data_IF_079880179294
#
_entry.id   IF_079880179294
#
_cell.length_a   1.000
_cell.length_b   1.000
_cell.length_c   1.000
_cell.angle_alpha   90.00
_cell.angle_beta   90.00
_cell.angle_gamma   90.00
#
_symmetry.space_group_name_H-M   'P 1'
#
loop_
_entity.id
_entity.type
_entity.pdbx_description
1 polymer ?
#
# COMPACT_ATOMS: atom_id res chain seq x y z
N UNK A 1 14.66 -3.64 2.99
CA UNK A 1 15.00 -3.94 1.53
C UNK A 1 13.45 -4.59 1.92
N UNK A 2 12.48 -4.14 0.65
CA UNK A 2 11.28 -4.60 0.23
C UNK A 2 11.44 -5.90 0.17
N UNK A 3 10.39 -6.20 0.78
CA UNK A 3 10.13 -7.93 0.63
C UNK A 3 9.15 -8.52 -0.61
N UNK A 4 9.98 -9.18 -1.28
CA UNK A 4 10.08 -9.30 -2.88
C UNK A 4 11.01 -9.76 -3.78
N UNK A 5 10.25 -9.96 -5.31
CA UNK A 5 10.87 -10.38 -6.11
C UNK A 5 11.30 -9.72 -7.21
N UNK A 6 12.53 -9.10 -7.69
CA UNK A 6 12.97 -7.71 -8.70
C UNK A 6 12.96 -8.86 -9.95
N UNK A 7 12.24 -8.41 -10.84
CA UNK A 7 11.96 -8.73 -12.26
C UNK A 7 12.92 -8.56 -13.07
N UNK A 8 13.22 -9.20 -13.91
CA UNK A 8 14.04 -8.85 -14.96
C UNK A 8 13.29 -8.18 -16.27
N UNK A 9 13.77 -7.30 -16.85
CA UNK A 9 13.23 -6.83 -18.11
C UNK A 9 13.14 -7.78 -19.14
N UNK A 10 14.31 -8.80 -18.99
CA UNK A 10 14.94 -9.99 -20.43
C UNK A 10 13.88 -10.94 -20.16
N UNK A 11 13.24 -11.29 -19.10
CA UNK A 11 12.34 -12.60 -18.92
C UNK A 11 10.85 -11.98 -18.77
N UNK A 12 10.40 -10.97 -18.13
CA UNK A 12 8.79 -10.28 -18.48
C UNK A 12 8.84 -9.29 -19.41
N UNK A 13 8.75 -9.04 -20.30
CA UNK A 13 9.12 -8.37 -21.20
C UNK A 13 7.97 -7.33 -21.60
N UNK A 14 6.50 -8.34 -21.74
CA UNK A 14 5.36 -7.56 -22.07
C UNK A 14 4.96 -6.35 -20.59
N UNK A 15 5.30 -6.59 -19.36
CA UNK A 15 5.01 -6.12 -18.23
C UNK A 15 5.95 -4.86 -18.50
N UNK A 16 7.47 -4.98 -18.75
CA UNK A 16 8.25 -3.96 -18.75
C UNK A 16 7.70 -2.86 -19.67
N UNK A 17 8.03 -3.25 -21.15
CA UNK A 17 6.78 -2.56 -22.00
C UNK A 17 5.54 -1.68 -21.69
N UNK A 18 4.70 -2.25 -20.93
CA UNK A 18 3.48 -1.33 -20.82
C UNK A 18 3.95 -0.56 -19.46
N UNK A 19 4.72 -0.40 -18.53
CA UNK A 19 4.94 0.19 -17.87
C UNK A 19 5.80 1.52 -18.43
N UNK A 20 6.99 1.32 -19.78
CA UNK A 20 7.70 2.20 -20.15
C UNK A 20 6.51 3.27 -21.38
N UNK A 21 5.55 2.59 -21.73
CA UNK A 21 4.67 3.00 -22.87
C UNK A 21 3.21 4.07 -21.69
N UNK A 22 3.27 3.49 -20.24
CA UNK A 22 2.39 4.45 -19.77
C UNK A 22 3.43 5.67 -19.27
N UNK A 23 4.51 5.23 -19.02
CA UNK A 23 5.63 6.31 -18.39
C UNK A 23 5.75 7.54 -19.91
N UNK A 24 5.84 6.98 -21.08
CA UNK A 24 5.51 7.91 -22.15
C UNK A 24 4.41 8.47 -22.62
N UNK A 25 3.05 8.03 -22.65
CA UNK A 25 2.12 8.73 -22.56
C UNK A 25 1.74 9.85 -21.04
N UNK A 26 2.28 9.88 -19.70
CA UNK A 26 2.12 10.55 -18.62
C UNK A 26 3.13 11.61 -18.55
N UNK A 27 4.22 11.33 -20.08
CA UNK A 27 5.15 12.06 -19.78
C UNK A 27 6.25 12.42 -18.44
N UNK A 28 6.14 11.15 -17.91
CA UNK A 28 7.05 10.66 -16.70
C UNK A 28 8.02 10.13 -16.95
N UNK A 29 9.13 10.39 -15.55
CA UNK A 29 10.50 9.06 -16.54
C UNK A 29 9.88 7.89 -15.79
N UNK A 30 10.79 7.00 -16.45
CA UNK A 30 10.00 5.69 -16.30
C UNK A 30 10.89 4.63 -15.19
N UNK A 31 9.86 3.40 -14.70
CA UNK A 31 10.18 2.81 -13.63
C UNK A 31 11.26 2.18 -14.17
N UNK A 32 12.50 2.00 -13.08
CA UNK A 32 13.77 1.39 -13.12
C UNK A 32 13.82 -0.25 -12.48
N UNK A 33 12.96 -0.46 -11.87
CA UNK A 33 13.16 -1.93 -11.41
C UNK A 33 11.19 -2.21 -10.89
N UNK A 34 10.95 -3.30 -10.84
CA UNK A 34 9.62 -4.09 -10.64
C UNK A 34 10.06 -5.22 -9.77
N UNK A 35 9.44 -4.78 -8.89
CA UNK A 35 9.29 -6.09 -7.69
C UNK A 35 7.80 -6.25 -7.03
N UNK A 36 7.56 -8.05 -7.48
CA UNK A 36 6.69 -8.46 -6.89
C UNK A 36 6.33 -9.15 -5.41
N UNK A 37 5.68 -8.97 -4.54
CA UNK A 37 5.29 -8.77 -3.02
C UNK A 37 4.06 -9.86 -2.82
N UNK A 38 4.26 -10.57 -1.98
CA UNK A 38 2.68 -11.10 -1.38
C UNK A 38 2.36 -10.16 -0.93
N UNK A 39 2.93 -9.02 -0.34
CA UNK A 39 1.68 -7.93 0.59
C UNK A 39 0.68 -7.36 -0.49
N UNK A 40 -0.26 -7.10 -0.12
CA UNK A 40 -1.39 -6.45 -1.29
C UNK A 40 -0.83 -4.76 -1.06
N UNK A 41 -1.53 -4.37 -2.47
CA UNK A 41 -1.18 -3.19 -3.03
C UNK A 41 -0.45 -3.18 -4.14
N UNK A 42 -0.37 -2.10 -5.02
CA UNK A 42 -0.16 -1.50 -6.47
C UNK A 42 0.51 0.02 -5.91
N UNK A 43 1.87 0.22 -6.02
CA UNK A 43 2.59 1.31 -5.52
C UNK A 43 4.09 1.69 -5.85
N UNK A 44 3.95 3.26 -6.32
CA UNK A 44 5.71 3.24 -6.92
C UNK A 44 6.54 4.03 -5.79
N UNK A 45 7.70 3.48 -6.07
CA UNK A 45 8.21 4.42 -4.63
C UNK A 45 9.97 4.69 -4.89
N UNK A 46 10.62 5.78 -4.79
CA UNK A 46 11.91 6.60 -5.05
C UNK A 46 12.75 5.42 -4.14
N UNK A 47 13.90 4.52 -4.15
CA UNK A 47 14.75 4.02 -4.10
C UNK A 47 15.74 4.93 -4.10
N UNK A 48 16.66 4.91 -3.21
CA UNK A 48 18.24 5.74 -2.66
C UNK A 48 18.30 6.51 -1.24
N UNK A 49 19.14 7.40 -1.35
CA UNK A 49 18.98 7.74 -0.28
C UNK A 49 18.88 9.35 -0.11
N UNK A 50 18.45 9.95 1.31
CA UNK A 50 17.59 11.24 0.87
C UNK A 50 17.89 12.43 0.10
N UNK A 51 18.93 12.82 0.17
CA UNK A 51 19.94 13.46 -0.71
C UNK A 51 19.70 13.42 -2.12
N UNK A 52 20.16 12.18 -2.65
CA UNK A 52 19.08 11.30 -4.12
C UNK A 52 17.52 11.94 -4.39
N UNK A 53 17.10 11.68 -3.55
CA UNK A 53 15.83 11.76 -3.95
C UNK A 53 15.30 13.02 -3.83
N UNK A 54 16.24 13.86 -2.97
CA UNK A 54 15.42 15.69 -2.70
C UNK A 54 16.28 16.11 -4.55
N UNK A 55 17.29 15.68 -4.76
CA UNK A 55 18.06 16.08 -5.99
C UNK A 55 17.26 15.40 -7.43
N UNK A 56 16.19 14.35 -7.46
CA UNK A 56 16.38 13.93 -8.75
C UNK A 56 16.47 12.45 -9.00
N UNK A 57 17.52 12.12 -8.39
CA UNK A 57 18.44 10.93 -8.74
C UNK A 57 17.60 9.73 -8.36
N UNK A 58 16.80 9.78 -7.30
CA UNK A 58 16.33 8.27 -6.57
C UNK A 58 15.51 7.24 -8.24
N UNK A 59 16.07 5.93 -7.89
CA UNK A 59 15.38 5.11 -8.79
C UNK A 59 13.61 4.73 -8.27
N UNK A 60 12.68 5.04 -9.49
CA UNK A 60 11.51 4.60 -9.29
C UNK A 60 11.59 2.97 -9.17
N UNK A 61 10.84 2.66 -8.17
CA UNK A 61 10.81 0.90 -7.92
C UNK A 61 8.92 0.77 -8.24
N UNK A 62 8.61 0.28 -9.16
CA UNK A 62 6.98 -0.51 -9.08
C UNK A 62 7.38 -1.96 -7.90
N UNK A 63 6.11 -1.45 -6.98
CA UNK A 63 5.81 -2.55 -6.22
C UNK A 63 4.35 -3.00 -6.89
N UNK A 64 4.65 -4.48 -7.20
CA UNK A 64 3.28 -5.06 -7.23
C UNK A 64 2.37 -6.03 -6.70
N UNK A 65 2.09 -6.37 -5.62
CA UNK A 65 1.43 -7.10 -4.88
C UNK A 65 0.22 -8.44 -5.58
N UNK A 66 0.99 -9.59 -5.12
CA UNK A 66 -0.12 -10.31 -6.16
C UNK A 66 -1.80 -10.48 -5.68
N UNK A 67 -2.01 -10.72 -4.22
CA UNK A 67 -3.28 -10.20 -4.21
C UNK A 67 -4.17 -9.09 -4.86
N UNK A 68 -3.39 -8.40 -4.87
CA UNK A 68 -3.92 -7.12 -5.61
C UNK A 68 -4.73 -7.14 -7.34
N UNK A 69 -3.77 -8.32 -7.51
CA UNK A 69 -3.97 -8.84 -9.11
C UNK A 69 -4.87 -9.47 -9.15
N UNK A 70 -5.94 -9.87 -8.52
CA UNK A 70 -6.91 -10.65 -8.85
C UNK A 70 -8.12 -10.76 -9.55
N UNK A 71 -8.43 -10.95 -10.67
CA UNK A 71 -9.35 -10.35 -11.94
C UNK A 71 -9.54 -8.93 -12.08
N UNK A 72 -8.18 -8.13 -12.07
CA UNK A 72 -7.96 -7.13 -12.48
C UNK A 72 -7.53 -7.02 -13.98
N UNK A 73 -8.23 -6.55 -15.14
CA UNK A 73 -8.36 -6.63 -16.14
C UNK A 73 -7.03 -5.17 -16.89
N UNK A 74 -6.29 -5.45 -17.73
CA UNK A 74 -5.50 -4.84 -18.12
C UNK A 74 -5.69 -3.49 -18.20
N UNK A 75 -6.71 -3.31 -18.73
CA UNK A 75 -6.84 -1.76 -18.43
C UNK A 75 -7.65 -0.79 -17.84
N UNK A 76 -8.61 -1.75 -16.36
CA UNK A 76 -8.18 -1.48 -15.06
C UNK A 76 -6.70 -1.49 -14.35
N UNK A 77 -5.77 -2.47 -14.61
CA UNK A 77 -3.98 -1.93 -14.35
C UNK A 77 -3.55 -1.01 -15.00
N UNK A 78 -3.40 -0.83 -16.17
CA UNK A 78 -3.41 0.55 -16.89
C UNK A 78 -3.69 1.62 -15.87
N UNK A 79 -5.36 1.95 -15.82
CA UNK A 79 -5.27 3.06 -14.80
C UNK A 79 -4.95 2.96 -13.54
N UNK A 80 -4.48 1.90 -12.66
CA UNK A 80 -3.98 2.09 -11.46
C UNK A 80 -3.00 2.71 -11.87
N UNK A 81 -1.99 2.46 -12.62
CA UNK A 81 -0.29 2.38 -13.11
C UNK A 81 -0.32 3.99 -13.48
N UNK A 82 -1.52 4.31 -13.86
CA UNK A 82 -1.59 6.07 -14.29
C UNK A 82 -1.49 6.97 -13.55
N UNK A 83 -2.11 6.50 -12.13
CA UNK A 83 -2.59 7.30 -11.26
C UNK A 83 -1.05 6.85 -10.40
N UNK A 84 -0.21 5.83 -10.00
CA UNK A 84 0.70 5.67 -9.67
C UNK A 84 1.57 6.49 -10.22
N UNK A 85 1.77 6.83 -11.90
CA UNK A 85 2.93 7.34 -12.37
C UNK A 85 2.32 8.75 -12.21
N UNK A 86 1.04 9.45 -12.31
CA UNK A 86 0.43 10.62 -12.27
C UNK A 86 1.12 11.39 -10.97
N UNK A 87 1.19 10.26 -9.37
CA UNK A 87 1.92 11.03 -7.99
C UNK A 87 2.99 11.14 -8.05
N UNK A 88 3.88 10.85 -9.36
CA UNK A 88 5.23 11.07 -9.02
C UNK A 88 6.12 12.04 -10.55
N UNK A 89 4.99 12.64 -11.38
CA UNK A 89 5.18 12.94 -12.82
C UNK A 89 4.94 14.64 -12.45
N UNK A 90 4.33 14.85 -11.43
CA UNK A 90 4.56 16.18 -10.88
C UNK A 90 5.92 16.66 -9.83
N UNK A 91 6.32 17.52 -10.57
CA UNK A 91 7.55 18.37 -9.61
C UNK A 91 7.69 18.44 -8.19
N UNK A 92 6.08 18.34 -7.37
CA UNK A 92 5.60 18.36 -6.30
C UNK A 92 6.47 16.91 -6.01
N UNK A 93 6.61 15.86 -6.16
CA UNK A 93 7.55 14.56 -5.64
C UNK A 93 8.92 15.27 -5.15
N UNK A 94 9.67 15.57 -5.92
CA UNK A 94 10.78 15.48 -4.63
C UNK A 94 10.62 15.71 -3.32
N UNK A 95 9.88 16.73 -3.23
CA UNK A 95 8.96 17.40 -1.80
C UNK A 95 8.81 16.45 -1.05
N UNK A 96 8.37 14.99 -1.22
CA UNK A 96 7.61 14.08 -0.47
C UNK A 96 8.54 13.38 0.27
N UNK A 97 9.91 12.69 -0.23
CA UNK A 97 10.53 12.45 0.79
C UNK A 97 11.06 13.28 2.00
N UNK A 98 11.27 14.50 1.60
CA UNK A 98 11.34 15.15 2.37
C UNK A 98 10.36 15.69 3.50
N UNK A 99 9.30 15.46 3.28
CA UNK A 99 8.17 16.23 4.10
C UNK A 99 7.90 14.66 4.76
N UNK A 100 8.01 13.17 4.30
CA UNK A 100 7.76 12.14 5.02
C UNK A 100 9.05 12.68 6.51
N UNK A 101 10.23 12.55 5.92
CA UNK A 101 11.15 12.52 6.92
C UNK A 101 11.25 13.21 7.90
N UNK A 102 10.35 14.68 7.60
CA UNK A 102 10.61 15.75 8.46
C UNK A 102 9.49 15.63 9.13
N UNK A 103 8.70 14.34 8.86
CA UNK A 103 6.97 14.13 9.92
C UNK A 103 7.58 13.77 10.80
N UNK A 104 8.69 12.19 10.36
CA UNK A 104 8.92 11.41 10.95
C UNK A 104 9.84 11.73 12.04
N UNK A 105 10.46 12.52 11.70
CA UNK A 105 11.66 13.58 12.77
C UNK A 105 10.44 14.24 13.86
N UNK A 106 9.63 14.56 13.28
CA UNK A 106 8.98 15.42 14.52
C UNK A 106 7.94 14.57 15.22
N UNK A 107 7.20 13.41 14.44
CA UNK A 107 6.81 12.58 15.52
C UNK A 107 7.56 11.46 16.66
N UNK A 108 9.11 11.72 16.25
CA UNK A 108 9.90 10.85 16.84
C UNK A 108 10.38 11.80 18.26
N UNK A 109 10.49 13.24 17.59
CA UNK A 109 10.88 13.84 18.73
C UNK A 109 9.70 14.53 19.95
N UNK A 110 8.50 14.54 19.41
CA UNK A 110 6.92 14.14 20.11
C UNK A 110 6.97 13.05 21.02
N UNK A 111 7.53 11.98 20.66
CA UNK A 111 7.48 10.84 21.55
C UNK A 111 8.67 10.68 22.26
N UNK A 112 9.63 11.28 21.85
CA UNK A 112 10.87 11.47 22.92
C UNK A 112 10.68 12.74 24.28
N UNK A 113 9.71 13.20 24.05
CA UNK A 113 9.72 14.97 24.52
C UNK A 113 8.73 14.11 26.01
N UNK A 114 9.12 14.97 27.28
CA UNK A 114 8.34 14.64 28.55
C UNK A 114 6.85 15.16 28.24
N UNK A 115 5.76 14.44 28.65
CA UNK A 115 4.70 14.69 28.36
C UNK A 115 3.39 14.11 28.60
N UNK A 116 2.38 14.50 28.53
CA UNK A 116 0.89 12.87 28.62
C UNK A 116 1.15 12.00 27.94
N UNK A 117 1.64 11.83 26.63
CA UNK A 117 1.88 10.62 25.81
C UNK A 117 3.15 10.14 26.03
N UNK A 118 4.41 10.51 27.03
CA UNK A 118 5.50 10.10 27.17
C UNK A 118 5.34 8.35 27.80
N UNK A 119 6.70 7.76 27.34
CA UNK A 119 6.90 6.09 27.47
C UNK A 119 6.22 5.83 29.60
N UNK A 120 5.46 4.97 28.95
CA UNK A 120 4.97 4.27 30.13
C UNK A 120 5.36 3.25 31.21
N UNK A 121 6.89 3.77 31.05
CA UNK A 121 7.76 2.58 32.03
C UNK A 121 8.25 3.30 33.69
N UNK A 122 7.22 3.19 34.20
CA UNK A 122 6.72 3.32 35.74
C UNK A 122 6.44 4.52 36.29
N UNK A 123 6.52 6.01 35.61
CA UNK A 123 6.06 7.19 36.66
C UNK A 123 4.71 7.14 36.72
N UNK A 124 5.04 7.44 38.26
CA UNK A 124 3.42 7.64 39.33
C UNK A 124 2.78 9.24 38.50
N UNK A 125 1.27 8.87 38.78
CA UNK A 125 0.73 9.33 38.52
C UNK A 125 1.12 11.33 38.80
N UNK A 126 1.68 11.04 39.50
CA UNK A 126 2.18 12.92 40.09
C UNK A 126 2.98 13.24 38.59
N UNK A 127 3.91 12.17 38.72
CA UNK A 127 5.07 13.15 37.50
C UNK A 127 4.34 13.21 36.37
N UNK A 128 3.54 12.40 35.75
CA UNK A 128 2.81 12.87 34.58
C UNK A 128 1.76 13.77 34.60
N UNK A 129 1.38 14.25 35.98
CA UNK A 129 0.82 15.56 36.09
C UNK A 129 1.40 16.55 35.94
N UNK A 130 2.69 16.47 36.62
CA UNK A 130 3.67 17.56 36.56
C UNK A 130 4.28 17.86 34.34
N UNK A 131 4.75 16.69 33.75
CA UNK A 131 4.86 16.44 32.57
C UNK A 131 4.02 16.93 31.88
N UNK A 132 2.53 17.11 32.05
CA UNK A 132 2.10 17.48 31.54
C UNK A 132 1.56 18.80 30.66
N UNK A 133 2.13 19.49 32.19
CA UNK A 133 2.31 21.18 31.83
C UNK A 133 3.28 21.76 31.33
N UNK A 134 4.47 21.09 30.36
CA UNK A 134 4.99 21.24 29.87
C UNK A 134 4.60 22.15 28.85
N UNK A 135 5.15 23.32 28.74
CA UNK A 135 4.51 24.56 27.49
C UNK A 135 4.96 23.72 25.87
N UNK A 136 6.39 23.40 26.23
CA UNK A 136 6.98 22.80 25.30
C UNK A 136 6.56 22.02 24.18
N UNK A 137 5.93 20.75 25.06
CA UNK A 137 5.04 19.65 24.87
C UNK A 137 4.13 20.35 23.75
N UNK A 138 2.97 20.72 24.39
CA UNK A 138 1.91 21.40 23.69
C UNK A 138 2.27 22.01 23.03
N UNK A 139 3.12 23.24 22.31
CA UNK A 139 3.69 23.75 21.21
C UNK A 139 4.37 22.83 20.56
N UNK A 140 4.86 22.30 20.41
CA UNK A 140 5.15 21.04 19.58
C UNK A 140 4.15 20.22 18.88
N UNK A 141 3.22 19.61 19.79
CA UNK A 141 2.29 19.39 19.95
C UNK A 141 0.90 20.18 18.50
N UNK A 142 0.99 21.18 18.88
CA UNK A 142 0.03 21.93 17.81
C UNK A 142 0.94 22.06 16.21
N UNK A 143 2.49 22.62 16.66
CA UNK A 143 3.27 22.73 15.46
C UNK A 143 3.52 21.22 14.74
N UNK A 144 3.08 20.33 15.41
CA UNK A 144 2.73 19.06 14.37
C UNK A 144 1.31 18.50 13.79
N UNK A 145 0.62 18.90 14.59
CA UNK A 145 -0.53 19.03 13.74
C UNK A 145 -0.88 19.85 12.54
N UNK A 146 -0.40 21.52 12.53
CA UNK A 146 -0.19 22.02 11.79
C UNK A 146 0.20 21.39 10.72
N UNK A 147 1.61 21.30 10.60
CA UNK A 147 2.49 20.38 9.62
C UNK A 147 1.64 19.40 8.95
N UNK A 148 1.40 18.67 9.73
CA UNK A 148 0.09 17.06 8.91
C UNK A 148 -0.73 18.10 8.72
N UNK A 149 -1.81 18.70 8.84
CA UNK A 149 -2.48 19.30 8.69
C UNK A 149 -2.62 20.10 6.90
N UNK A 150 -1.11 20.95 6.83
CA UNK A 150 -1.00 21.60 5.18
C UNK A 150 -0.39 20.20 4.63
N UNK A 151 0.79 19.73 5.21
CA UNK A 151 1.22 18.31 4.18
C UNK A 151 0.49 17.03 3.84
N UNK A 152 -0.43 17.39 4.47
CA UNK A 152 -1.58 16.46 3.80
C UNK A 152 -2.37 16.97 3.01
N UNK A 153 -3.00 18.05 2.86
CA UNK A 153 -3.91 19.07 1.94
C UNK A 153 -3.16 19.02 0.67
N UNK A 154 -1.75 19.25 1.30
CA UNK A 154 -0.92 19.04 -0.36
C UNK A 154 -1.06 17.50 -0.84
N UNK A 155 -1.02 16.33 -0.18
CA UNK A 155 -0.83 15.56 -0.72
C UNK A 155 -2.39 14.69 -1.41
N UNK A 156 -3.36 15.19 -0.68
CA UNK A 156 -4.39 15.41 -1.26
C UNK A 156 -5.06 15.82 -2.33
N UNK A 157 -4.73 16.87 -2.74
CA UNK A 157 -4.56 17.33 -3.58
C UNK A 157 -3.88 16.56 -5.22
N UNK A 158 -2.63 16.27 -5.04
CA UNK A 158 -1.62 15.37 -5.54
C UNK A 158 -2.54 13.79 -6.31
N UNK A 159 -3.34 13.80 -5.27
CA UNK A 159 -3.49 12.48 -5.57
C UNK A 159 -4.89 12.47 -6.92
N UNK A 160 -5.95 13.59 -6.25
CA UNK A 160 -6.72 14.08 -7.36
C UNK A 160 -6.44 13.94 -8.47
N UNK A 161 -5.00 14.93 -8.81
CA UNK A 161 -4.29 15.46 -9.72
C UNK A 161 -4.16 13.72 -10.41
N UNK A 162 -3.65 13.35 -9.92
CA UNK A 162 -3.06 11.70 -9.86
C UNK A 162 -4.41 10.71 -10.91
N UNK A 163 -5.64 11.01 -10.12
CA UNK A 163 -6.68 10.12 -10.63
C UNK A 163 -7.54 11.07 -11.82
N UNK A 164 -7.59 12.38 -11.73
CA UNK A 164 -7.70 12.54 -13.59
C UNK A 164 -7.36 12.74 -14.19
N UNK A 165 -5.88 12.40 -14.16
CA UNK A 165 -5.26 11.92 -15.17
C UNK A 165 -4.95 10.28 -15.77
N UNK A 166 -5.43 9.88 -14.91
CA UNK A 166 -5.45 8.62 -15.14
C UNK A 166 -6.83 7.87 -15.72
N UNK A 167 -8.16 8.86 -15.30
CA UNK A 167 -9.09 8.97 -16.06
C UNK A 167 -9.16 9.34 -17.20
N UNK A 168 -8.49 10.48 -17.08
CA UNK A 168 -8.18 11.10 -18.66
C UNK A 168 -8.11 10.30 -19.92
N UNK A 169 -6.73 9.46 -19.53
CA UNK A 169 -6.12 8.73 -20.38
C UNK A 169 -6.93 7.06 -20.74
N UNK A 170 -7.55 6.48 -19.49
CA UNK A 170 -8.09 5.36 -19.45
C UNK A 170 -9.57 5.07 -19.05
N UNK A 171 -10.05 6.37 -18.92
CA UNK A 171 -11.75 6.36 -18.82
C UNK A 171 -11.99 5.97 -17.25
N UNK A 172 -13.22 6.72 -17.24
CA UNK A 172 -13.86 6.75 -15.74
C UNK A 172 -14.32 5.52 -14.99
N UNK A 173 -14.70 4.69 -16.07
CA UNK A 173 -15.25 3.30 -15.16
C UNK A 173 -13.86 2.55 -15.62
N UNK A 174 -12.64 2.45 -16.14
CA UNK A 174 -11.53 1.71 -16.09
C UNK A 174 -10.81 1.58 -14.70
N UNK A 175 -10.42 3.19 -14.32
CA UNK A 175 -10.35 3.62 -12.85
C UNK A 175 -10.74 3.04 -11.68
N UNK A 176 -12.61 3.56 -12.03
CA UNK A 176 -13.62 3.27 -11.01
C UNK A 176 -13.16 1.48 -10.20
N UNK A 177 -13.35 0.95 -11.43
CA UNK A 177 -13.48 -0.87 -11.24
C UNK A 177 -12.29 -1.32 -10.99
N UNK A 178 -10.82 -0.59 -11.28
CA UNK A 178 -9.23 -0.95 -10.79
C UNK A 178 -9.69 -0.53 -9.54
N UNK A 179 -9.87 0.56 -9.10
CA UNK A 179 -9.36 0.59 -7.52
C UNK A 179 -10.58 0.51 -6.65
N UNK A 180 -11.51 -0.07 -6.76
CA UNK A 180 -12.39 -0.66 -6.67
C UNK A 180 -12.00 -2.12 -5.97
N UNK A 181 -11.41 -3.01 -7.05
CA UNK A 181 -11.24 -4.23 -7.29
C UNK A 181 -9.72 -4.39 -6.61
N UNK A 182 -9.22 -3.37 -6.67
CA UNK A 182 -7.94 -3.59 -6.06
C UNK A 182 -7.98 -3.46 -4.14
N UNK A 183 -8.50 -2.41 -3.93
CA UNK A 183 -9.19 -2.10 -2.60
C UNK A 183 -10.15 -3.55 -1.89
N UNK A 184 -11.04 -3.94 -2.96
CA UNK A 184 -11.77 -4.86 -2.31
C UNK A 184 -10.65 -6.58 -1.80
N UNK A 185 -9.59 -6.60 -3.00
CA UNK A 185 -8.77 -7.78 -2.75
C UNK A 185 -7.76 -7.54 -2.10
N UNK A 186 -7.34 -6.76 -1.97
CA UNK A 186 -6.87 -6.10 -0.21
C UNK A 186 -6.77 -6.30 1.08
N UNK A 187 -8.36 -6.01 0.92
CA UNK A 187 -8.83 -6.22 2.35
C UNK A 187 -9.55 -7.81 2.22
N UNK A 188 -9.65 -8.65 1.15
CA UNK A 188 -9.92 -9.88 1.83
C UNK A 188 -8.90 -10.09 1.57
N UNK A 189 -7.81 -10.42 1.30
CA UNK A 189 -6.31 -10.63 1.87
C UNK A 189 -6.12 -10.57 3.09
N UNK A 190 -6.26 -8.89 3.56
CA UNK A 190 -5.97 -9.16 5.01
C UNK A 190 -6.93 -9.59 6.18
N UNK A 191 -8.28 -9.43 5.35
CA UNK A 191 -9.19 -9.95 6.72
C UNK A 191 -9.81 -11.42 6.45
N UNK A 192 -9.78 -12.24 5.36
CA UNK A 192 -10.00 -13.58 5.15
C UNK A 192 -8.74 -14.76 5.23
N UNK A 193 -7.44 -13.98 4.06
CA UNK A 193 -6.55 -14.87 3.86
C UNK A 193 -5.60 -15.18 5.23
N UNK A 194 -5.13 -13.59 5.01
CA UNK A 194 -3.99 -13.73 6.06
C UNK A 194 -4.20 -13.98 8.00
N UNK A 195 -5.68 -13.22 8.04
CA UNK A 195 -6.23 -12.98 9.37
C UNK A 195 -7.07 -14.79 10.01
N UNK A 196 -7.66 -15.49 8.72
CA UNK A 196 -8.06 -16.99 8.63
C UNK A 196 -7.60 -17.93 8.15
N UNK A 197 -7.00 -18.23 7.28
CA UNK A 197 -6.58 -19.24 6.34
C UNK A 197 -4.96 -19.48 6.56
N UNK A 198 -4.41 -18.61 6.48
CA UNK A 198 -3.02 -18.89 7.25
C UNK A 198 -2.63 -19.39 8.23
N UNK A 199 -3.30 -18.50 9.11
CA UNK A 199 -3.28 -19.64 10.57
C UNK A 199 -4.04 -21.20 10.39
N UNK A 200 -5.18 -21.44 9.81
CA UNK A 200 -5.52 -22.61 9.88
C UNK A 200 -4.28 -23.76 9.01
N UNK A 201 -3.90 -22.98 7.79
CA UNK A 201 -2.16 -23.47 6.89
C UNK A 201 -1.85 -23.59 7.87
N UNK A 202 -0.96 -23.35 9.10
CA UNK A 202 0.03 -23.45 9.40
C UNK A 202 -0.42 -24.26 10.75
N UNK A 203 -1.31 -24.68 11.14
CA UNK A 203 -1.42 -25.65 12.14
C UNK A 203 -1.45 -27.26 11.61
N UNK A 204 -1.83 -27.41 10.65
CA UNK A 204 -2.39 -28.39 8.94
C UNK A 204 -0.65 -28.83 8.80
N UNK A 205 0.35 -27.82 8.75
CA UNK A 205 1.83 -28.01 8.58
C UNK A 205 2.09 -27.95 6.74
N UNK A 206 0.77 -27.63 6.14
CA UNK A 206 0.61 -26.97 5.05
C UNK A 206 1.29 -26.10 4.45
N UNK A 207 2.18 -25.24 3.52
CA UNK A 207 2.65 -24.47 2.82
C UNK A 207 1.75 -23.84 1.33
N UNK A 208 2.15 -22.85 1.05
CA UNK A 208 1.52 -22.35 -0.34
C UNK A 208 2.52 -22.68 -1.38
N UNK A 209 2.22 -23.75 -2.31
CA UNK A 209 2.83 -23.83 -3.62
C UNK A 209 2.63 -22.53 -4.72
N UNK A 210 1.59 -22.34 -4.45
CA UNK A 210 1.50 -21.07 -5.87
C UNK A 210 0.42 -20.16 -5.01
N UNK A 211 0.87 -18.85 -5.31
CA UNK A 211 0.01 -17.81 -4.39
C UNK A 211 -1.23 -17.33 -5.08
N UNK A 212 -1.50 -17.00 -6.32
CA UNK A 212 -2.78 -16.44 -6.95
C UNK A 212 -3.28 -17.84 -7.41
N UNK A 213 -3.15 -18.98 -7.08
CA UNK A 213 -4.21 -20.17 -7.33
C UNK A 213 -4.71 -20.49 -5.57
N UNK A 214 -4.02 -20.42 -5.10
CA UNK A 214 -4.58 -20.28 -3.64
C UNK A 214 -5.06 -19.42 -3.17
N UNK A 215 -4.73 -17.98 -3.87
CA UNK A 215 -5.85 -16.59 -3.48
C UNK A 215 -7.13 -17.52 -4.39
N UNK A 216 -6.96 -17.66 -5.71
CA UNK A 216 -8.27 -17.62 -6.63
C UNK A 216 -9.53 -19.07 -5.75
N UNK A 217 -8.54 -20.43 -5.24
CA UNK A 217 -9.34 -21.17 -5.49
C UNK A 217 -9.97 -20.77 -3.42
N UNK A 218 -9.56 -19.67 -2.50
CA UNK A 218 -10.26 -18.80 -1.53
C UNK A 218 -11.40 -18.37 -1.65
N UNK A 219 -11.29 -17.69 -3.12
CA UNK A 219 -11.90 -16.54 -3.31
C UNK A 219 -13.06 -17.12 -4.00
N UNK A 220 -12.65 -18.09 -4.84
CA UNK A 220 -14.08 -18.88 -5.11
C UNK A 220 -14.98 -19.97 -4.15
N UNK A 221 -14.51 -19.93 -2.87
CA UNK A 221 -15.24 -19.91 -1.75
C UNK A 221 -15.47 -19.16 -0.99
N UNK A 222 -15.76 -17.86 -1.31
CA UNK A 222 -16.06 -16.39 -0.77
C UNK A 222 -17.57 -16.01 -1.93
N UNK A 223 -18.27 -16.39 -0.79
CA UNK A 223 -19.94 -16.02 -1.18
C UNK A 223 -20.03 -14.61 -2.00
N UNK A 224 -20.52 -14.18 -2.98
CA UNK A 224 -20.72 -13.04 -3.18
C UNK A 224 -21.48 -12.50 -2.28
N UNK A 225 -22.25 -12.18 -1.32
CA UNK A 225 -22.85 -11.54 -0.14
C UNK A 225 -21.85 -11.10 0.54
N UNK A 226 -20.72 -11.65 1.04
CA UNK A 226 -19.38 -10.90 1.54
C UNK A 226 -18.72 -9.97 0.74
N UNK A 227 -18.51 -10.82 -0.15
CA UNK A 227 -18.47 -9.68 -1.23
C UNK A 227 -18.72 -8.06 -1.43
N UNK A 228 -19.72 -8.38 -1.38
CA UNK A 228 -20.59 -7.31 -1.72
C UNK A 228 -20.64 -6.42 -0.21
N UNK A 229 -20.93 -6.65 0.81
CA UNK A 229 -20.69 -6.54 2.04
C UNK A 229 -19.38 -5.88 2.29
N UNK A 230 -18.41 -6.78 2.04
CA UNK A 230 -16.67 -5.84 2.36
C UNK A 230 -16.63 -4.69 1.17
N UNK A 231 -17.36 -4.63 -0.26
CA UNK A 231 -17.08 -3.51 -0.88
C UNK A 231 -18.24 -2.13 -0.08
N UNK A 232 -19.25 -2.78 0.14
CA UNK A 232 -20.16 -2.06 0.99
C UNK A 232 -19.21 -1.09 2.00
N UNK A 233 -18.84 -1.97 2.65
CA UNK A 233 -17.78 -1.40 4.27
C UNK A 233 -16.45 -0.64 3.57
N UNK A 234 -15.64 -0.77 2.46
CA UNK A 234 -15.24 0.07 1.90
C UNK A 234 -15.31 1.62 1.45
N UNK A 235 -16.91 1.47 0.51
CA UNK A 235 -17.22 2.35 0.39
C UNK A 235 -17.97 3.24 1.76
N UNK A 236 -18.07 2.80 2.81
CA UNK A 236 -19.11 3.53 4.35
C UNK A 236 -17.88 4.02 5.02
N UNK A 237 -17.02 3.24 5.13
CA UNK A 237 -15.39 3.49 6.15
C UNK A 237 -14.74 4.91 5.20
N UNK A 238 -15.05 5.03 3.71
CA UNK A 238 -14.63 5.81 2.87
C UNK A 238 -15.23 7.53 3.13
N UNK A 239 -16.53 7.07 4.01
CA UNK A 239 -17.04 8.65 3.82
C UNK A 239 -16.76 8.93 5.62
N UNK A 240 -15.75 9.23 6.80
CA UNK A 240 -14.88 9.76 7.50
C UNK A 240 -14.50 10.46 7.09
N UNK A 241 -14.55 12.11 6.74
CA UNK A 241 -13.29 12.56 6.18
C UNK A 241 -12.60 13.35 7.31
N UNK A 242 -11.22 12.44 7.91
CA UNK A 242 -10.50 13.49 8.31
C UNK A 242 -9.49 14.22 7.69
N UNK A 243 -9.14 15.90 9.09
CA UNK A 243 -8.82 16.55 7.98
C UNK A 243 -7.29 16.47 7.56
N UNK A 244 -6.60 14.32 8.41
CA UNK A 244 -5.46 14.24 8.29
C UNK A 244 -5.20 12.85 7.91
N UNK A 245 -5.97 12.68 6.95
CA UNK A 245 -6.17 11.63 5.64
C UNK A 245 -5.15 12.37 5.01
N UNK A 246 -4.06 11.33 4.53
CA UNK A 246 -3.18 11.66 3.20
C UNK A 246 -3.67 11.71 1.43
N UNK A 247 -5.00 10.75 1.77
CA UNK A 247 -5.86 10.43 0.27
C UNK A 247 -7.52 10.66 0.45
N UNK A 248 -7.82 11.52 -0.47
CA UNK A 248 -9.40 11.42 -0.58
C UNK A 248 -9.88 10.11 -0.26
N UNK A 249 -11.01 10.03 0.81
CA UNK A 249 -11.81 8.98 0.85
C UNK A 249 -12.38 8.53 -1.25
N UNK A 250 -12.50 6.62 -0.95
CA UNK A 250 -12.28 6.39 -2.09
C UNK A 250 -13.81 6.75 -2.32
N UNK A 251 -14.67 6.66 -2.04
CA UNK A 251 -16.15 7.79 -2.46
C UNK A 251 -16.24 8.37 -3.56
N UNK A 252 -15.40 9.40 -2.95
CA UNK A 252 -15.15 10.60 -3.54
C UNK A 252 -14.34 10.47 -5.23
N UNK A 253 -13.44 9.76 -5.00
CA UNK A 253 -12.62 9.26 -5.71
C UNK A 253 -13.43 8.62 -7.57
N UNK A 254 -14.12 7.70 -6.98
CA UNK A 254 -15.16 6.77 -7.20
C UNK A 254 -16.53 7.85 -8.22
N UNK A 255 -16.83 8.86 -7.29
CA UNK A 255 -18.36 9.54 -7.70
C UNK A 255 -17.18 10.85 -8.60
N UNK A 256 -15.60 10.94 -8.56
CA UNK A 256 -15.33 11.88 -9.79
C UNK A 256 -14.83 10.98 -11.51
N UNK A 257 -14.89 9.54 -10.93
CA UNK A 257 -14.99 8.80 -12.36
C UNK A 257 -16.17 9.38 -12.85
N UNK A 258 -17.42 9.18 -12.46
CA UNK A 258 -18.54 9.15 -13.03
C UNK A 258 -18.94 10.52 -13.87
N UNK A 259 -17.38 11.74 -13.81
CA UNK A 259 -17.90 13.08 -14.42
C UNK A 259 -16.89 12.83 -15.57
N UNK A 260 -16.24 11.32 -16.08
CA UNK A 260 -15.12 11.46 -17.39
C UNK A 260 -15.94 10.22 -18.03
N UNK A 261 -16.00 10.12 -19.53
CA UNK A 261 -16.47 9.57 -20.52
C UNK A 261 -15.68 8.42 -20.63
N UNK A 262 -16.76 7.78 -20.29
CA UNK A 262 -16.08 5.76 -20.56
C UNK A 262 -15.22 5.67 -22.15
N UNK A 263 -13.85 5.26 -21.32
CA UNK A 263 -13.57 4.94 -22.76
C UNK A 263 -13.78 3.18 -23.24
N UNK A 264 -13.91 2.74 -24.71
CA UNK A 264 -13.68 1.93 -24.55
C UNK A 264 -12.84 0.50 -24.36
N UNK A 265 -13.09 -0.53 -23.28
CA UNK A 265 -11.51 -0.89 -23.47
C UNK A 265 -11.38 -2.13 -24.06
N UNK A 266 -9.88 -1.55 -24.25
CA UNK A 266 -9.61 -2.38 -25.43
C UNK A 266 -8.46 -3.57 -24.92
N UNK A 267 -8.13 -4.10 -23.81
CA UNK A 267 -7.73 -4.72 -23.59
C UNK A 267 -8.61 -5.99 -22.19
N UNK A 268 -9.52 -6.88 -22.93
CA UNK A 268 -10.08 -7.62 -21.59
C UNK A 268 -9.30 -8.29 -21.24
N UNK A 269 -8.11 -8.90 -21.73
CA UNK A 269 -7.61 -9.89 -20.85
C UNK A 269 -7.19 -9.30 -19.14
N UNK A 270 -6.96 -10.60 -18.48
CA UNK A 270 -6.08 -10.29 -17.17
C UNK A 270 -5.18 -10.07 -17.02
N UNK A 271 -4.39 -9.08 -15.99
CA UNK A 271 -3.16 -8.97 -15.57
C UNK A 271 -1.67 -10.01 -15.77
N UNK A 272 -2.40 -11.06 -15.53
CA UNK A 272 -1.55 -12.40 -15.30
C UNK A 272 -1.24 -12.78 -16.75
N UNK A 273 -1.48 -11.91 -17.69
CA UNK A 273 -1.13 -12.21 -19.29
C UNK A 273 -0.17 -11.30 -19.50
N UNK A 274 -0.03 -10.30 -19.02
CA UNK A 274 1.27 -9.23 -19.07
C UNK A 274 2.63 -9.65 -18.16
N UNK A 275 2.40 -11.19 -17.62
CA UNK A 275 3.73 -11.67 -16.89
C UNK A 275 4.00 -13.57 -17.95
N UNK A 276 5.42 -12.95 -18.53
CA UNK A 276 5.90 -13.80 -19.43
C UNK A 276 5.83 -15.18 -18.65
N UNK A 277 6.26 -15.27 -17.10
CA UNK A 277 6.77 -16.37 -16.10
C UNK A 277 5.81 -16.00 -15.07
N UNK A 278 4.40 -15.91 -15.40
CA UNK A 278 3.63 -15.99 -14.23
C UNK A 278 3.60 -16.96 -12.94
N UNK A 279 3.24 -18.09 -13.47
CA UNK A 279 3.29 -19.62 -12.35
C UNK A 279 4.44 -19.55 -12.09
N UNK A 280 5.85 -19.31 -12.50
CA UNK A 280 6.80 -19.37 -12.06
C UNK A 280 7.19 -17.98 -10.46
N UNK A 281 6.85 -17.13 -11.36
CA UNK A 281 7.09 -16.13 -10.77
C UNK A 281 5.81 -16.10 -9.24
N UNK A 282 4.86 -16.64 -9.32
CA UNK A 282 3.83 -17.10 -8.32
C UNK A 282 4.34 -18.56 -7.15
N UNK A 283 5.22 -19.13 -7.57
CA UNK A 283 5.86 -19.90 -6.73
C UNK A 283 7.11 -19.70 -6.06
N UNK A 284 7.63 -18.70 -6.54
CA UNK A 284 8.81 -17.98 -5.81
C UNK A 284 8.27 -17.11 -5.23
N UNK A 285 6.69 -16.24 -5.25
CA UNK A 285 6.70 -15.61 -4.01
C UNK A 285 5.71 -16.13 -2.91
N UNK A 286 5.29 -17.59 -3.07
CA UNK A 286 4.35 -18.35 -2.37
C UNK A 286 5.59 -18.90 -1.35
N UNK A 287 7.11 -19.15 -1.71
CA UNK A 287 7.97 -19.80 -1.53
C UNK A 287 8.67 -18.57 -0.30
N UNK A 288 8.91 -17.41 -0.61
CA UNK A 288 9.53 -16.00 -0.19
C UNK A 288 7.87 -16.02 0.84
N UNK A 289 6.78 -15.98 1.06
CA UNK A 289 5.95 -15.74 1.89
C UNK A 289 5.37 -16.59 2.94
N UNK A 290 5.90 -17.95 2.53
CA UNK A 290 5.76 -19.08 3.92
C UNK A 290 6.83 -19.35 4.84
N UNK A 291 8.37 -18.85 3.90
CA UNK A 291 8.98 -18.15 5.03
C UNK A 291 9.19 -17.41 6.23
N UNK A 292 8.24 -16.02 5.73
CA UNK A 292 7.80 -15.03 6.38
C UNK A 292 7.23 -15.18 7.34
N UNK A 293 5.95 -15.89 7.19
CA UNK A 293 4.90 -16.90 8.28
C UNK A 293 5.83 -17.69 8.78
N UNK A 294 6.44 -18.59 8.84
CA UNK A 294 7.53 -19.39 9.37
C UNK A 294 8.45 -18.64 10.42
N UNK A 295 8.59 -17.83 10.31
CA UNK A 295 9.63 -16.51 10.69
C UNK A 295 8.73 -16.00 11.97
N UNK A 296 7.71 -15.53 11.36
CA UNK A 296 6.86 -14.92 11.99
C UNK A 296 6.43 -15.94 13.34
N UNK A 297 5.68 -17.10 13.02
CA UNK A 297 5.11 -18.12 14.13
C UNK A 297 6.16 -18.16 15.33
N UNK A 298 8.05 -18.51 14.42
CA UNK A 298 8.84 -18.60 15.53
C UNK A 298 9.20 -17.81 16.63
N UNK A 299 8.94 -16.49 16.00
CA UNK A 299 9.11 -15.08 17.36
C UNK A 299 8.22 -15.08 17.98
N UNK A 300 6.96 -14.96 17.49
CA UNK A 300 5.88 -15.73 18.59
C UNK A 300 5.72 -16.64 19.91
N UNK A 301 6.31 -18.06 19.11
CA UNK A 301 6.94 -18.57 20.29
C UNK A 301 7.61 -18.20 21.19
N UNK A 302 8.65 -17.84 20.73
CA UNK A 302 9.80 -17.53 21.35
C UNK A 302 9.32 -16.41 22.85
N UNK A 303 8.51 -15.65 21.92
CA UNK A 303 7.28 -14.35 23.12
C UNK A 303 7.03 -14.87 24.30
N UNK A 304 6.14 -15.97 23.53
CA UNK A 304 5.28 -16.64 24.66
C UNK A 304 6.01 -17.63 25.67
N UNK A 305 7.32 -18.22 25.37
CA UNK A 305 7.39 -18.94 26.05
C UNK A 305 8.72 -17.85 27.07
N UNK A 306 9.28 -16.58 26.51
CA UNK A 306 10.15 -15.89 27.79
C UNK A 306 8.57 -15.40 28.72
N UNK A 307 7.51 -15.36 28.52
CA UNK A 307 6.55 -14.48 29.24
C UNK A 307 6.05 -15.67 29.71
N UNK A 308 6.00 -17.15 30.01
CA UNK A 308 5.89 -18.11 30.67
C UNK A 308 7.18 -18.27 31.56
N UNK A 309 8.17 -18.10 31.35
CA UNK A 309 9.49 -18.53 32.29
C UNK A 309 9.50 -16.94 33.35
N UNK A 310 8.86 -15.72 32.87
CA UNK A 310 8.95 -14.60 33.72
C UNK A 310 7.83 -14.67 34.31
N UNK A 311 6.96 -16.09 34.34
CA UNK A 311 5.94 -15.89 35.21
C UNK A 311 6.10 -16.55 36.51
N UNK A 312 7.00 -18.01 35.94
CA UNK A 312 7.60 -19.12 36.70
C UNK A 312 8.55 -18.32 37.36
N UNK A 313 8.84 -17.08 37.70
CA UNK A 313 9.95 -16.60 38.48
C UNK A 313 9.03 -15.64 39.39
#
# INVERSE_FOLDING_TARGET
>A
KPFGIALNENEEKKLWKLTQDIAKEIESKPIGKIIVTPEPGIGVYLEGNLLSKIFGGGTRVLEIGLPSLHKLSIDEFKAILAHEYGHFSNKDTQWTPFTYAMGSSLTNTLKSMPGPSGNENGEGGIVRGIMSLNPAYWLLLLYVHLYFRITNAFSRIGEVKADIRAMQMYGGKAFRNGLLKVSTNDTIFSEIIQAKHIPELLKEGKTISNFSKFTELILSDVDKKTIDKIQAGILEMSQSHSIYDSHPALKIRIDYSEKFDNKEEKEKDFVDKLFDNWDKINEKVAELYNLRILAYLQALQQQSGTEEEAKKE
#
